data_IF_989640375362
#
_entry.id   IF_989640375362
#
_cell.length_a   1.000
_cell.length_b   1.000
_cell.length_c   1.000
_cell.angle_alpha   90.00
_cell.angle_beta   90.00
_cell.angle_gamma   90.00
#
_symmetry.space_group_name_H-M   'P 1'
#
loop_
_entity.id
_entity.type
_entity.pdbx_description
1 polymer ?
#
# COMPACT_ATOMS: atom_id res chain seq x y z
N UNK A 1 -8.65 -3.25 16.80
CA UNK A 1 -9.21 -2.81 15.82
C UNK A 1 -8.94 -1.44 15.48
N UNK A 2 -8.39 -0.79 14.63
CA UNK A 2 -8.02 0.38 13.98
C UNK A 2 -9.29 1.39 13.72
N UNK A 3 -8.87 2.75 14.65
CA UNK A 3 -10.00 3.32 14.67
C UNK A 3 -9.42 4.10 13.25
N UNK A 4 -9.92 4.55 11.81
CA UNK A 4 -9.23 5.96 11.12
C UNK A 4 -9.91 6.97 11.17
N UNK A 5 -10.65 7.13 12.19
CA UNK A 5 -11.23 8.79 12.59
C UNK A 5 -10.04 9.14 13.17
N UNK A 6 -10.41 10.73 12.07
CA UNK A 6 -9.16 11.68 12.24
C UNK A 6 -7.56 11.13 11.94
N UNK A 7 -7.42 10.09 11.19
CA UNK A 7 -6.58 9.44 10.45
C UNK A 7 -6.81 10.01 8.95
N UNK A 8 -5.59 10.27 8.18
CA UNK A 8 -5.55 10.64 6.77
C UNK A 8 -5.20 9.34 6.20
N UNK A 9 -6.55 8.47 5.45
CA UNK A 9 -6.57 7.36 4.64
C UNK A 9 -6.74 7.73 3.08
N UNK A 10 -5.33 6.86 2.34
CA UNK A 10 -5.82 6.86 1.09
C UNK A 10 -5.75 5.71 0.67
N UNK A 11 -6.67 5.28 -0.11
CA UNK A 11 -6.99 3.70 -0.79
C UNK A 11 -6.68 4.16 -2.13
N UNK A 12 -5.97 3.31 -3.03
CA UNK A 12 -5.46 3.19 -4.22
C UNK A 12 -6.36 1.57 -4.21
N UNK A 13 -7.03 1.92 -4.99
CA UNK A 13 -7.76 0.02 -6.10
C UNK A 13 -6.99 0.06 -7.30
N UNK A 14 -7.04 -1.24 -8.03
CA UNK A 14 -7.15 -1.61 -9.41
C UNK A 14 -5.68 -0.49 -9.69
N UNK A 15 -4.89 -0.57 -9.55
CA UNK A 15 -3.44 0.13 -10.45
C UNK A 15 -2.83 -1.07 -10.37
N UNK A 16 -2.22 -0.97 -11.45
CA UNK A 16 -1.02 -1.67 -11.73
C UNK A 16 0.37 -1.53 -10.96
N UNK A 17 1.26 -2.54 -11.25
CA UNK A 17 2.24 -1.99 -10.30
C UNK A 17 3.17 -1.09 -11.42
N UNK A 18 3.09 -0.89 -12.29
CA UNK A 18 4.21 0.45 -13.14
C UNK A 18 3.95 1.55 -12.50
N UNK A 19 2.23 1.73 -12.40
CA UNK A 19 2.25 3.16 -11.60
C UNK A 19 2.90 3.67 -10.34
N UNK A 20 2.08 2.17 -9.73
CA UNK A 20 2.84 1.97 -8.05
C UNK A 20 4.00 2.21 -7.89
N UNK A 21 4.71 1.85 -8.55
CA UNK A 21 6.37 2.26 -8.74
C UNK A 21 6.72 3.44 -7.98
N UNK A 22 5.98 4.35 -9.06
CA UNK A 22 5.95 5.53 -9.55
C UNK A 22 5.40 6.59 -8.06
N UNK A 23 4.25 6.42 -7.51
CA UNK A 23 3.51 6.63 -6.73
C UNK A 23 3.87 6.32 -4.89
N UNK A 24 4.08 5.21 -5.31
CA UNK A 24 4.47 4.77 -3.48
C UNK A 24 5.59 5.78 -2.66
N UNK A 25 6.74 6.13 -3.26
CA UNK A 25 7.63 7.59 -2.56
C UNK A 25 7.10 8.88 -2.70
N UNK A 26 6.08 8.68 -3.41
CA UNK A 26 5.86 10.41 -3.12
C UNK A 26 4.62 10.24 -2.52
N UNK A 27 3.66 9.26 -2.06
CA UNK A 27 2.05 9.25 -1.51
C UNK A 27 2.68 9.56 0.28
N UNK A 28 3.75 8.76 0.39
CA UNK A 28 4.56 9.70 1.88
C UNK A 28 4.67 10.79 2.58
N UNK A 29 5.41 11.88 1.72
CA UNK A 29 4.99 12.95 1.33
C UNK A 29 4.09 13.57 1.83
N UNK A 30 2.82 12.92 0.96
CA UNK A 30 1.28 14.03 1.44
C UNK A 30 0.35 12.97 2.55
N UNK A 31 1.41 11.80 3.36
CA UNK A 31 0.07 11.39 4.43
C UNK A 31 0.57 11.50 5.67
N UNK A 32 -0.18 11.89 6.36
CA UNK A 32 0.16 12.08 8.02
C UNK A 32 0.70 10.85 8.47
N UNK A 33 1.84 11.43 9.03
CA UNK A 33 2.69 10.35 9.78
C UNK A 33 2.09 8.58 10.69
N UNK A 34 0.50 9.22 11.00
CA UNK A 34 -0.34 8.13 10.82
C UNK A 34 -1.41 7.71 10.43
N UNK A 35 -1.35 8.69 9.21
CA UNK A 35 -2.06 7.77 7.77
C UNK A 35 -1.32 6.37 7.16
N UNK A 36 -3.00 5.88 6.95
CA UNK A 36 -3.15 4.26 6.63
C UNK A 36 -2.71 4.14 5.17
N UNK A 37 -2.47 3.83 4.30
CA UNK A 37 -2.37 3.89 2.68
C UNK A 37 -2.62 2.17 2.79
N UNK A 38 -3.95 1.83 1.88
CA UNK A 38 -4.48 0.33 1.11
C UNK A 38 -4.27 0.74 -0.02
N UNK A 39 -3.32 -0.29 -0.49
CA UNK A 39 -3.39 -0.90 -1.75
C UNK A 39 -4.09 -1.98 -2.26
N UNK A 40 -4.57 -2.16 -3.34
CA UNK A 40 -5.58 -3.45 -3.58
C UNK A 40 -5.22 -3.61 -4.96
N UNK A 41 -5.42 -5.22 -5.85
CA UNK A 41 -5.55 -5.28 -6.88
C UNK A 41 -4.18 -5.73 -7.27
N UNK A 42 -2.82 -5.77 -6.44
CA UNK A 42 -1.75 -6.86 -7.07
C UNK A 42 -1.84 -7.86 -7.04
N UNK A 43 -1.56 -8.31 -8.38
CA UNK A 43 -1.39 -9.91 -8.86
C UNK A 43 -0.05 -10.86 -8.36
N UNK A 44 -0.25 -11.67 -8.09
CA UNK A 44 0.56 -12.78 -7.88
C UNK A 44 2.05 -12.50 -9.00
N UNK A 45 1.97 -12.52 -10.15
CA UNK A 45 2.57 -12.39 -11.25
C UNK A 45 3.55 -11.53 -11.16
N UNK A 46 2.52 -10.64 -10.14
CA UNK A 46 3.99 -9.10 -10.04
C UNK A 46 4.29 -8.67 -8.79
N UNK A 47 3.77 -9.22 -8.07
CA UNK A 47 4.19 -9.52 -6.31
C UNK A 47 5.26 -9.02 -6.06
N UNK A 48 6.57 -9.81 -6.68
CA UNK A 48 7.86 -9.89 -6.33
C UNK A 48 8.67 -8.57 -6.76
N UNK A 49 7.83 -8.28 -8.16
CA UNK A 49 8.39 -6.39 -8.51
C UNK A 49 7.77 -5.40 -7.52
N UNK A 50 7.01 -5.52 -6.85
CA UNK A 50 6.59 -4.51 -6.33
C UNK A 50 6.75 -4.78 -4.59
N UNK A 51 7.32 -5.87 -4.37
CA UNK A 51 7.82 -5.91 -2.86
C UNK A 51 8.91 -4.67 -2.43
N UNK A 52 9.68 -4.78 -3.10
CA UNK A 52 11.06 -3.96 -2.69
C UNK A 52 10.38 -2.25 -2.62
N UNK A 53 9.61 -2.03 -3.38
CA UNK A 53 9.14 -0.67 -3.30
C UNK A 53 8.68 -0.09 -2.20
N UNK A 54 7.73 -1.24 -1.45
CA UNK A 54 6.82 -1.46 -0.77
C UNK A 54 7.68 -1.24 0.70
N UNK A 55 8.72 -1.74 1.00
CA UNK A 55 9.20 -2.12 1.65
C UNK A 55 10.63 -1.18 2.18
N UNK A 56 10.34 -0.51 1.14
CA UNK A 56 11.84 0.99 0.95
C UNK A 56 10.78 2.16 1.72
N UNK A 57 9.88 2.32 1.83
CA UNK A 57 8.82 3.72 2.55
C UNK A 57 8.09 3.03 3.22
N UNK A 58 7.46 1.97 3.43
CA UNK A 58 6.00 1.88 4.36
C UNK A 58 6.65 0.37 4.83
N UNK A 59 5.51 0.21 5.82
CA UNK A 59 5.76 -0.85 7.05
C UNK A 59 4.26 -1.72 6.68
N UNK A 60 4.35 -2.67 6.33
CA UNK A 60 3.31 -3.48 6.22
C UNK A 60 2.38 -4.33 7.39
N UNK A 61 1.15 -3.65 7.40
CA UNK A 61 0.41 -3.77 8.50
C UNK A 61 -0.39 -5.14 8.67
N UNK A 62 -1.09 -5.43 7.56
CA UNK A 62 -1.72 -6.14 7.12
C UNK A 62 -1.36 -6.64 5.78
N UNK A 63 -1.48 -7.92 5.10
CA UNK A 63 -1.76 -8.35 3.77
C UNK A 63 -2.91 -9.57 4.05
N UNK A 64 -4.05 -9.07 2.82
CA UNK A 64 -4.92 -10.08 2.31
C UNK A 64 -5.15 -10.36 1.15
N UNK A 65 -5.29 -11.99 0.94
CA UNK A 65 -4.68 -12.40 -0.64
C UNK A 65 -6.13 -13.34 -0.41
N UNK A 66 -6.84 -13.17 -2.13
CA UNK A 66 -8.11 -13.68 -2.53
C UNK A 66 -7.69 -13.91 -3.82
N UNK A 67 -7.69 -15.03 -4.23
CA UNK A 67 -7.13 -15.95 -4.90
C UNK A 67 -5.49 -15.43 -5.49
N UNK A 68 -5.81 -14.99 -6.89
CA UNK A 68 -4.55 -14.30 -7.55
C UNK A 68 -3.71 -12.84 -6.91
N UNK A 69 -4.75 -12.29 -6.36
CA UNK A 69 -4.83 -11.00 -6.19
C UNK A 69 -4.26 -10.50 -4.48
N UNK A 70 -3.74 -9.36 -4.14
CA UNK A 70 -3.11 -9.13 -2.78
C UNK A 70 -3.80 -7.97 -2.73
N UNK A 71 -4.20 -7.81 -0.96
CA UNK A 71 -4.37 -6.26 -0.53
C UNK A 71 -3.26 -6.04 0.55
N UNK A 72 -2.77 -4.73 0.64
CA UNK A 72 -2.12 -4.00 1.35
C UNK A 72 -2.35 -3.17 2.16
N UNK A 73 -2.34 -3.40 3.76
CA UNK A 73 -2.86 -1.92 4.29
C UNK A 73 -1.14 -1.31 5.08
N UNK A 74 -0.39 -0.37 4.60
CA UNK A 74 0.46 0.21 4.87
C UNK A 74 0.85 1.05 5.75
N UNK A 75 1.73 1.29 6.60
CA UNK A 75 2.17 2.95 7.34
C UNK A 75 3.42 3.07 7.14
N UNK A 76 3.40 4.57 7.25
CA UNK A 76 4.91 5.17 6.89
C UNK A 76 6.33 4.35 7.96
N UNK A 77 7.31 4.15 7.22
CA UNK A 77 8.41 3.64 8.13
C UNK A 77 9.04 4.87 8.87
#
# INVERSE_FOLDING_TARGET
>A
DRDFNGTAQLILANLTVDPLKILLPQIGKKLDDEGILIISGIIDDRYDEIMPYIEANWHIIEERIAGPWHTFALEKR
#
